data_IF_758641968497
#
_entry.id   IF_758641968497
#
_cell.length_a   1.000
_cell.length_b   1.000
_cell.length_c   1.000
_cell.angle_alpha   90.00
_cell.angle_beta   90.00
_cell.angle_gamma   90.00
#
_symmetry.space_group_name_H-M   'P 1'
#
loop_
_entity.id
_entity.type
_entity.pdbx_description
1 polymer ?
#
# COMPACT_ATOMS: atom_id res chain seq x y z
N UNK A 1 27.77 0.82 1.30
CA UNK A 1 27.52 1.88 0.74
C UNK A 1 25.91 2.06 0.30
N UNK A 2 25.06 2.06 1.37
CA UNK A 2 23.57 2.18 0.62
C UNK A 2 23.35 3.48 0.02
N UNK A 3 22.72 2.74 -1.38
CA UNK A 3 22.91 3.52 -2.48
C UNK A 3 21.28 3.99 -2.96
N UNK A 4 20.47 4.91 -3.30
CA UNK A 4 19.57 4.85 -3.33
C UNK A 4 18.43 3.87 -4.12
N UNK A 5 19.53 2.63 -5.55
CA UNK A 5 18.92 2.21 -5.95
C UNK A 5 19.01 1.05 -5.10
N UNK A 6 19.51 0.50 -4.16
CA UNK A 6 19.83 -0.67 -3.31
C UNK A 6 18.26 -0.18 -2.17
N UNK A 7 18.02 1.15 -1.54
CA UNK A 7 17.06 1.65 -1.04
C UNK A 7 15.74 1.24 -1.87
N UNK A 8 15.58 1.20 -3.02
CA UNK A 8 14.05 1.19 -3.88
C UNK A 8 14.17 -0.33 -4.00
N UNK A 9 15.30 -1.13 -4.12
CA UNK A 9 14.87 -2.76 -3.91
C UNK A 9 14.29 -2.99 -2.79
N UNK A 10 15.34 -2.86 -1.79
CA UNK A 10 14.58 -2.97 -0.28
C UNK A 10 13.26 -2.76 0.25
N UNK A 11 12.67 -1.23 -0.56
CA UNK A 11 11.83 -1.00 0.07
C UNK A 11 10.23 -1.87 -0.63
N UNK A 12 10.38 -2.29 -2.59
CA UNK A 12 10.16 -2.99 -3.21
C UNK A 12 9.07 -4.24 -2.87
N UNK A 13 10.38 -5.00 -1.69
CA UNK A 13 10.31 -6.27 -0.85
C UNK A 13 9.04 -6.27 0.50
N UNK A 14 9.30 -5.29 0.54
CA UNK A 14 8.37 -4.58 1.53
C UNK A 14 6.97 -4.19 1.29
N UNK A 15 6.24 -3.59 0.01
CA UNK A 15 5.15 -3.17 -0.66
C UNK A 15 4.30 -4.26 -1.42
N UNK A 16 3.19 -4.62 -1.02
CA UNK A 16 2.74 -5.55 -1.61
C UNK A 16 2.68 -5.89 -2.94
N UNK A 17 2.88 -6.84 -4.12
CA UNK A 17 2.76 -6.65 -5.07
C UNK A 17 2.49 -8.19 -5.69
N UNK A 18 1.75 -8.43 -6.76
CA UNK A 18 1.58 -9.91 -7.59
C UNK A 18 3.00 -10.34 -7.85
N UNK A 19 2.94 -12.26 -7.63
CA UNK A 19 4.15 -12.40 -7.95
C UNK A 19 4.60 -12.48 -9.32
N UNK A 20 3.56 -12.15 -10.27
CA UNK A 20 3.64 -12.21 -11.30
C UNK A 20 4.17 -10.33 -11.65
N UNK A 21 3.88 -9.63 -11.20
CA UNK A 21 4.16 -8.29 -11.45
C UNK A 21 5.49 -7.64 -12.19
N UNK A 22 5.18 -6.45 -12.97
CA UNK A 22 6.39 -6.46 -13.74
C UNK A 22 7.24 -5.57 -12.58
N UNK A 23 8.41 -5.57 -11.98
CA UNK A 23 9.38 -4.43 -11.68
C UNK A 23 8.87 -2.67 -11.44
N UNK A 24 8.11 -2.71 -10.01
CA UNK A 24 7.59 -1.47 -10.64
C UNK A 24 8.61 -0.30 -10.33
N UNK A 25 7.92 0.74 -11.30
CA UNK A 25 8.68 2.23 -11.33
C UNK A 25 9.19 2.76 -10.19
N UNK A 26 9.99 3.89 -9.87
CA UNK A 26 10.46 4.66 -8.85
C UNK A 26 9.17 5.04 -8.01
N UNK A 27 8.44 5.70 -8.99
CA UNK A 27 7.12 6.60 -8.70
C UNK A 27 5.86 5.35 -8.25
N UNK A 28 5.98 4.15 -8.91
CA UNK A 28 4.78 3.70 -8.52
C UNK A 28 5.07 3.07 -6.94
N UNK A 29 6.66 2.43 -7.19
CA UNK A 29 6.94 1.90 -5.21
C UNK A 29 6.60 3.24 -4.79
N UNK A 30 7.05 4.35 -5.09
CA UNK A 30 6.99 5.50 -3.25
C UNK A 30 5.16 5.17 -3.55
N UNK A 31 4.42 5.11 -4.61
CA UNK A 31 2.99 5.52 -3.87
C UNK A 31 2.22 4.60 -3.36
N UNK A 32 3.05 3.23 -4.39
CA UNK A 32 2.42 2.21 -3.48
C UNK A 32 2.35 1.91 -2.09
N UNK A 33 4.13 2.62 -1.65
CA UNK A 33 4.51 2.19 -0.39
C UNK A 33 3.04 3.26 0.61
N UNK A 34 3.08 4.51 0.06
CA UNK A 34 2.41 5.68 0.70
C UNK A 34 0.87 4.78 1.11
N UNK A 35 0.62 4.46 0.32
CA UNK A 35 -0.62 3.97 0.12
C UNK A 35 -1.16 2.95 0.96
N UNK A 36 0.21 1.78 1.23
CA UNK A 36 0.29 0.39 1.86
C UNK A 36 0.44 0.84 3.64
N UNK A 37 1.18 2.07 4.04
CA UNK A 37 1.38 3.01 5.01
C UNK A 37 -0.41 3.26 5.77
N UNK A 38 -1.03 4.00 4.97
CA UNK A 38 -2.04 4.52 4.90
C UNK A 38 -2.98 3.30 5.45
N UNK A 39 -3.10 2.39 4.68
CA UNK A 39 -4.09 0.65 5.00
C UNK A 39 -3.73 0.28 6.57
N UNK A 40 -2.22 0.04 6.30
CA UNK A 40 -1.44 -0.16 7.98
C UNK A 40 -1.67 0.46 9.04
N UNK A 41 -1.83 1.27 8.82
CA UNK A 41 -2.81 2.73 9.92
C UNK A 41 -3.69 2.62 9.90
N UNK A 42 -4.80 2.12 9.00
CA UNK A 42 -5.89 2.20 9.65
C UNK A 42 -6.55 1.05 10.23
N UNK A 43 -5.67 0.11 9.96
CA UNK A 43 -5.73 -1.14 10.35
C UNK A 43 -5.62 -1.19 12.04
N UNK A 44 -4.36 -0.90 11.79
CA UNK A 44 -3.45 -0.60 13.25
C UNK A 44 -5.09 0.37 14.29
N UNK A 45 -5.60 1.63 13.45
CA UNK A 45 -6.58 2.03 14.82
C UNK A 45 -7.94 1.57 14.60
N UNK A 46 -8.51 0.38 14.04
CA UNK A 46 -9.58 -0.17 14.01
C UNK A 46 -9.48 -1.01 14.82
N UNK A 47 -11.13 -1.53 15.77
CA UNK A 47 -11.08 -2.47 16.65
C UNK A 47 -11.01 -3.85 16.11
N UNK A 48 -11.07 -3.79 14.44
CA UNK A 48 -11.03 -5.10 14.22
C UNK A 48 -9.94 -5.94 13.65
N UNK A 49 -10.05 -7.27 13.73
CA UNK A 49 -9.00 -7.93 13.46
C UNK A 49 -8.42 -7.52 11.85
N UNK A 50 -7.14 -7.52 11.56
CA UNK A 50 -6.71 -7.04 10.54
C UNK A 50 -7.74 -7.79 9.08
N UNK A 51 -7.95 -8.66 9.33
CA UNK A 51 -8.57 -10.14 7.94
C UNK A 51 -9.67 -9.35 7.81
N UNK A 52 -10.80 -9.33 8.82
CA UNK A 52 -11.64 -8.79 8.13
C UNK A 52 -12.02 -7.23 8.80
N UNK A 53 -11.26 -6.59 8.35
CA UNK A 53 -10.59 -5.26 8.15
C UNK A 53 -10.87 -5.08 6.76
N UNK A 54 -9.88 -5.80 6.47
CA UNK A 54 -9.58 -5.62 4.64
C UNK A 54 -10.75 -6.58 4.23
N UNK A 55 -11.59 -7.84 4.68
CA UNK A 55 -12.62 -8.22 4.06
C UNK A 55 -13.87 -7.34 3.78
N UNK A 56 -13.97 -6.30 4.55
CA UNK A 56 -15.05 -5.10 4.95
C UNK A 56 -14.57 -4.08 3.79
N UNK A 57 -13.15 -3.73 3.92
CA UNK A 57 -12.75 -2.71 2.83
C UNK A 57 -13.32 -3.41 1.08
N UNK A 58 -12.69 -4.75 0.96
CA UNK A 58 -12.75 -5.34 -0.41
C UNK A 58 -14.50 -5.37 -0.96
N UNK A 59 -15.18 -5.61 0.46
CA UNK A 59 -16.64 -5.41 0.00
C UNK A 59 -17.57 -4.39 0.50
N UNK A 60 -16.90 -3.13 -0.33
CA UNK A 60 -17.25 -1.42 0.19
C UNK A 60 -17.98 -1.29 0.89
N UNK A 61 -17.85 -2.03 1.87
CA UNK A 61 -19.15 -1.85 3.53
C UNK A 61 -18.01 -0.41 4.32
N UNK A 62 -17.07 -0.07 3.58
CA UNK A 62 -16.18 0.65 4.78
C UNK A 62 -16.18 2.26 3.49
N UNK A 63 -16.49 3.26 4.32
CA UNK A 63 -15.95 4.67 3.37
C UNK A 63 -14.54 5.13 4.09
N UNK A 64 -13.22 4.24 3.56
CA UNK A 64 -12.24 5.00 3.90
C UNK A 64 -11.75 6.76 3.98
N UNK A 65 -12.20 7.42 4.76
CA UNK A 65 -11.74 8.78 4.81
C UNK A 65 -10.56 9.20 4.02
N UNK A 66 -9.55 8.39 3.59
CA UNK A 66 -8.52 8.58 3.12
C UNK A 66 -8.33 7.98 1.71
N UNK A 67 -9.73 7.86 0.79
CA UNK A 67 -9.82 7.10 -0.68
C UNK A 67 -8.95 7.82 -1.06
N UNK A 68 -9.05 8.75 -1.47
CA UNK A 68 -8.25 10.20 -1.97
C UNK A 68 -6.80 9.49 -2.02
N UNK A 69 -6.42 9.56 -1.11
CA UNK A 69 -4.30 9.00 -1.20
C UNK A 69 -4.55 7.72 -1.82
N UNK A 70 -5.36 7.15 -1.95
CA UNK A 70 -5.29 5.20 -2.27
C UNK A 70 -5.14 5.44 -4.19
N UNK A 71 -5.70 6.64 -4.79
CA UNK A 71 -5.37 6.58 -6.24
C UNK A 71 -4.19 6.75 -6.61
N UNK A 72 -3.30 5.93 -6.86
CA UNK A 72 -2.19 5.86 -7.87
C UNK A 72 -1.78 5.80 -9.27
N UNK A 73 -3.25 5.55 -9.59
CA UNK A 73 -3.65 6.18 -11.06
C UNK A 73 -3.32 7.84 -10.91
N UNK A 74 -2.46 8.58 -10.76
CA UNK A 74 -2.05 10.09 -11.55
C UNK A 74 -3.07 10.22 -12.55
N UNK A 75 -3.47 11.51 -12.03
CA UNK A 75 -3.80 12.28 -13.34
C UNK A 75 -2.89 12.60 -14.57
#
# INVERSE_FOLDING_TARGET
MLSINSAFEELRLHVPTFPFEKRLSKIDTLRLAIAYIALLKEILVSDLDPITYIEKCLRGEMKGEHTAEWNTSGK
#
